data_IF_720211992484
#
_entry.id   IF_720211992484
#
_cell.length_a   1.000
_cell.length_b   1.000
_cell.length_c   1.000
_cell.angle_alpha   90.00
_cell.angle_beta   90.00
_cell.angle_gamma   90.00
#
_symmetry.space_group_name_H-M   'P 1'
#
loop_
_entity.id
_entity.type
_entity.pdbx_description
1 polymer ?
#
# COMPACT_ATOMS: atom_id res chain seq x y z
N UNK A 1 5.56 4.72 -2.16
CA UNK A 1 4.37 4.60 -2.48
C UNK A 1 3.61 5.22 -1.89
N UNK A 2 3.93 5.62 -0.39
CA UNK A 2 3.61 6.70 0.92
C UNK A 2 4.28 8.00 0.71
N UNK A 3 5.24 8.48 -0.60
CA UNK A 3 5.57 9.43 -0.65
C UNK A 3 5.49 11.16 -0.23
N UNK A 4 4.02 10.94 -0.79
CA UNK A 4 3.03 11.91 -0.86
C UNK A 4 2.68 12.48 0.65
N UNK A 5 2.11 11.33 0.90
CA UNK A 5 1.37 11.38 2.56
C UNK A 5 3.00 11.42 3.54
N UNK A 6 4.34 10.79 3.68
CA UNK A 6 5.40 11.39 4.55
C UNK A 6 5.86 12.91 4.13
N UNK A 7 5.87 13.40 2.87
CA UNK A 7 5.89 14.82 2.60
C UNK A 7 5.24 15.87 3.10
N UNK A 8 3.95 15.55 3.18
CA UNK A 8 2.84 16.12 3.60
C UNK A 8 2.72 16.37 5.67
N UNK A 9 3.47 15.15 5.83
CA UNK A 9 3.90 14.90 7.58
C UNK A 9 5.19 15.92 7.86
N UNK A 10 5.86 15.80 6.80
CA UNK A 10 7.19 16.51 7.24
C UNK A 10 7.18 18.47 6.90
N UNK A 11 6.04 18.58 5.92
CA UNK A 11 6.22 20.09 5.93
C UNK A 11 5.09 20.27 6.88
N UNK A 12 3.84 19.70 7.37
CA UNK A 12 3.64 20.02 8.51
C UNK A 12 4.67 19.99 9.92
N UNK A 13 5.31 18.98 9.72
CA UNK A 13 6.57 19.42 11.49
C UNK A 13 7.45 20.60 10.93
N UNK A 14 7.43 21.55 9.91
CA UNK A 14 7.97 22.44 9.26
C UNK A 14 9.80 21.78 8.89
N UNK A 15 9.76 20.70 8.35
CA UNK A 15 11.02 19.89 7.92
C UNK A 15 11.20 19.99 6.40
N UNK A 16 10.21 20.68 5.74
CA UNK A 16 10.49 20.97 4.20
C UNK A 16 9.30 22.41 4.01
N UNK A 17 10.20 23.16 3.40
CA UNK A 17 9.17 24.96 2.58
C UNK A 17 7.90 24.04 2.03
N UNK A 18 7.12 25.40 2.00
CA UNK A 18 6.11 25.20 0.96
C UNK A 18 6.27 25.05 -0.57
N UNK A 19 7.55 26.31 -0.73
CA UNK A 19 7.77 25.82 -2.59
C UNK A 19 8.17 24.62 -2.77
N UNK A 20 9.03 23.88 -1.77
CA UNK A 20 9.15 22.60 -1.47
C UNK A 20 7.93 21.28 -2.20
N UNK A 21 7.19 21.42 -1.43
CA UNK A 21 5.74 20.96 -1.93
C UNK A 21 5.40 21.17 -2.98
N UNK A 22 4.99 22.76 -3.08
CA UNK A 22 4.21 23.10 -4.57
C UNK A 22 5.00 22.32 -5.92
N UNK A 23 6.32 22.01 -5.46
CA UNK A 23 7.04 21.62 -6.78
C UNK A 23 7.21 20.07 -6.74
N UNK A 24 6.73 19.07 -6.10
CA UNK A 24 6.72 17.86 -6.44
C UNK A 24 6.77 17.27 -7.42
N UNK A 25 6.93 16.03 -7.58
CA UNK A 25 7.64 15.47 -9.07
C UNK A 25 7.91 16.80 -10.14
N UNK A 26 8.58 17.49 -9.61
CA UNK A 26 9.44 19.30 -10.45
C UNK A 26 10.92 18.71 -10.54
N UNK A 27 11.53 17.73 -10.14
CA UNK A 27 12.76 17.77 -9.81
C UNK A 27 13.98 18.41 -11.05
N UNK A 28 13.38 18.22 -11.88
CA UNK A 28 14.28 19.42 -13.23
C UNK A 28 14.64 20.23 -12.90
N UNK A 29 15.89 20.53 -12.62
CA UNK A 29 16.71 22.18 -12.08
C UNK A 29 16.87 21.71 -10.34
N UNK A 30 16.40 20.34 -9.76
CA UNK A 30 16.65 20.70 -8.83
C UNK A 30 15.94 21.28 -7.20
N UNK A 31 15.10 21.45 -7.75
CA UNK A 31 13.82 22.51 -6.74
C UNK A 31 12.95 21.62 -6.36
N UNK A 32 12.75 20.61 -6.36
CA UNK A 32 11.39 19.86 -5.99
C UNK A 32 11.81 18.71 -5.36
N UNK A 33 10.51 18.05 -4.31
CA UNK A 33 10.51 16.94 -4.54
C UNK A 33 10.39 15.81 -4.85
N UNK A 34 11.17 14.94 -4.58
CA UNK A 34 11.56 13.71 -5.53
C UNK A 34 10.46 12.87 -5.82
N UNK A 35 10.56 12.37 -6.56
CA UNK A 35 9.01 11.78 -7.35
C UNK A 35 9.14 10.06 -6.42
N UNK A 36 9.94 9.98 -6.48
CA UNK A 36 10.96 8.60 -5.80
C UNK A 36 11.74 8.62 -5.02
N UNK A 37 11.60 8.43 -3.24
CA UNK A 37 12.80 8.35 -2.06
C UNK A 37 13.73 7.94 -2.72
N UNK A 38 14.58 8.50 -2.95
CA UNK A 38 16.07 8.47 -3.16
C UNK A 38 17.49 9.30 -2.33
N UNK A 39 18.19 8.78 -1.79
CA UNK A 39 19.15 9.78 -0.87
C UNK A 39 20.28 10.37 -1.84
N UNK A 40 20.47 10.14 -3.27
CA UNK A 40 21.25 11.01 -4.04
C UNK A 40 20.51 12.38 -4.18
N UNK A 41 18.84 12.27 -4.63
CA UNK A 41 18.31 13.30 -5.24
C UNK A 41 18.07 13.81 -3.80
N UNK A 42 17.56 13.95 -2.45
CA UNK A 42 17.41 14.37 -1.24
C UNK A 42 18.48 13.63 -0.09
N UNK A 43 19.76 14.23 -0.22
CA UNK A 43 20.16 13.73 0.69
C UNK A 43 20.12 13.55 2.24
N UNK A 44 19.69 15.08 2.51
CA UNK A 44 19.32 15.11 3.91
C UNK A 44 17.96 14.60 4.39
N UNK A 45 17.23 14.06 3.71
CA UNK A 45 15.41 13.60 3.95
C UNK A 45 15.66 12.26 3.70
N UNK A 46 16.21 11.33 2.90
CA UNK A 46 15.89 10.04 2.26
C UNK A 46 16.90 9.03 2.43
N UNK A 47 17.54 8.29 3.09
CA UNK A 47 18.17 7.47 3.77
C UNK A 47 18.33 5.91 3.09
N UNK A 48 16.93 5.70 2.20
CA UNK A 48 17.16 4.96 1.01
C UNK A 48 16.52 4.69 0.05
N UNK A 49 16.81 4.41 -0.83
CA UNK A 49 15.92 4.15 -2.47
C UNK A 49 15.14 3.28 -2.45
N UNK A 50 14.26 3.79 -2.82
CA UNK A 50 12.59 3.19 -2.59
C UNK A 50 11.77 3.60 -3.80
N UNK A 51 11.44 2.32 -4.65
CA UNK A 51 10.16 2.27 -6.01
C UNK A 51 8.87 1.67 -6.03
N UNK A 52 8.35 1.19 -4.91
CA UNK A 52 7.59 0.20 -4.85
C UNK A 52 7.90 -1.12 -5.60
N UNK A 53 8.95 -1.65 -5.92
CA UNK A 53 8.81 -3.40 -6.90
C UNK A 53 9.70 -3.52 -5.62
N UNK A 54 9.28 -4.19 -4.29
CA UNK A 54 9.57 -4.99 -3.76
C UNK A 54 10.62 -4.80 -2.47
N UNK A 55 11.79 -4.32 -3.45
CA UNK A 55 12.95 -4.37 -2.39
C UNK A 55 13.00 -3.09 -1.01
N UNK A 56 12.14 -2.40 -0.90
CA UNK A 56 12.13 -1.39 0.31
C UNK A 56 11.63 -2.29 1.31
N UNK A 57 10.43 -3.22 1.39
CA UNK A 57 10.54 -4.45 2.29
C UNK A 57 11.46 -5.30 2.71
N UNK A 58 12.90 -5.93 2.11
CA UNK A 58 13.61 -6.42 2.32
C UNK A 58 14.84 -5.52 3.20
N UNK A 59 14.62 -3.91 2.40
CA UNK A 59 15.53 -3.30 3.04
C UNK A 59 15.17 -3.04 4.36
N UNK A 60 14.19 -2.44 4.60
CA UNK A 60 13.35 -2.35 5.77
C UNK A 60 13.53 -3.65 7.24
N UNK A 61 13.58 -4.71 6.45
CA UNK A 61 13.79 -5.98 7.39
C UNK A 61 15.13 -5.78 7.58
N UNK A 62 16.07 -6.03 6.80
CA UNK A 62 17.95 -5.81 6.59
C UNK A 62 18.15 -4.41 7.91
N UNK A 63 17.51 -3.34 7.73
CA UNK A 63 17.74 -2.24 8.93
C UNK A 63 17.51 -2.38 9.88
N UNK A 64 16.21 -3.27 10.34
CA UNK A 64 15.68 -3.36 11.89
C UNK A 64 16.17 -4.84 12.37
N UNK A 65 17.30 -5.40 11.44
CA UNK A 65 17.78 -6.59 12.07
C UNK A 65 19.46 -5.87 12.23
N UNK A 66 19.63 -5.01 11.30
CA UNK A 66 21.12 -4.12 11.63
C UNK A 66 20.80 -3.14 12.76
N UNK A 67 20.01 -2.71 13.04
CA UNK A 67 19.98 -1.91 14.18
C UNK A 67 19.98 -2.63 15.60
N UNK A 68 19.51 -4.00 15.76
CA UNK A 68 19.68 -5.00 16.57
C UNK A 68 21.22 -5.47 16.74
N UNK A 69 21.71 -5.40 15.60
CA UNK A 69 23.34 -5.87 15.92
C UNK A 69 24.09 -5.36 16.32
N UNK A 70 24.05 -3.14 15.67
CA UNK A 70 24.82 -2.08 16.79
C UNK A 70 24.44 -2.49 17.86
N UNK A 71 23.17 -2.70 18.77
CA UNK A 71 22.49 -2.55 20.34
C UNK A 71 23.30 -3.70 20.62
N UNK A 72 23.42 -5.41 20.41
CA UNK A 72 23.78 -5.97 20.85
C UNK A 72 25.54 -6.32 21.10
N UNK A 73 26.15 -5.09 20.18
CA UNK A 73 27.46 -5.31 20.35
C UNK A 73 28.21 -4.03 20.86
N UNK A 74 26.78 -3.15 21.46
CA UNK A 74 27.51 -1.91 21.89
C UNK A 74 28.15 -1.07 21.27
N UNK A 75 27.73 -0.60 19.69
CA UNK A 75 28.15 -0.46 19.32
C UNK A 75 27.43 1.52 18.79
N UNK A 76 26.34 1.22 19.11
CA UNK A 76 25.32 2.27 18.98
C UNK A 76 24.14 1.85 19.83
N UNK A 77 23.27 2.81 20.35
CA UNK A 77 22.36 2.84 21.16
C UNK A 77 21.06 3.11 20.07
N UNK A 78 20.30 1.78 19.54
CA UNK A 78 19.21 1.76 18.86
C UNK A 78 18.08 1.15 19.39
N UNK A 79 17.62 0.61 20.46
CA UNK A 79 16.77 0.20 21.49
C UNK A 79 15.30 0.76 21.29
N UNK A 80 15.74 2.41 21.07
CA UNK A 80 14.23 3.00 20.79
C UNK A 80 14.15 3.41 19.54
N UNK A 81 15.18 2.70 18.54
CA UNK A 81 14.53 3.39 16.79
C UNK A 81 13.93 2.04 16.19
N UNK A 82 13.15 2.63 15.45
CA UNK A 82 11.85 2.03 14.71
C UNK A 82 11.95 2.09 13.14
N UNK A 83 12.17 0.65 12.77
CA UNK A 83 11.88 1.32 11.30
C UNK A 83 10.48 1.00 10.63
N UNK A 84 9.85 2.50 9.73
CA UNK A 84 8.74 2.07 9.43
C UNK A 84 9.00 2.09 7.89
N UNK A 85 8.36 0.98 7.43
CA UNK A 85 8.04 0.91 6.09
C UNK A 85 6.18 0.91 5.61
N UNK A 86 5.96 1.53 4.38
CA UNK A 86 4.84 1.54 3.66
C UNK A 86 5.02 1.00 2.67
N UNK A 87 4.12 0.05 2.17
CA UNK A 87 4.52 -0.76 0.87
C UNK A 87 2.22 -0.96 0.71
N UNK A 88 2.47 -0.61 -0.99
CA UNK A 88 1.41 -1.02 -1.63
C UNK A 88 0.75 -2.52 -1.57
N UNK A 89 -0.26 -2.76 -1.72
CA UNK A 89 -0.92 -4.16 -2.42
C UNK A 89 -0.26 -4.53 -3.23
N UNK A 90 -0.61 -4.21 -4.59
CA UNK A 90 0.30 -4.17 -5.70
C UNK A 90 1.58 -4.62 -5.79
N UNK A 91 2.49 -4.14 -4.84
CA UNK A 91 4.05 -4.48 -4.67
C UNK A 91 4.14 -5.30 -4.27
N UNK A 92 3.04 -5.69 -3.31
CA UNK A 92 3.37 -7.33 -3.37
C UNK A 92 3.22 -8.62 -3.92
N UNK A 93 2.93 -7.78 -5.17
CA UNK A 93 3.25 -8.89 -5.99
C UNK A 93 4.58 -9.71 -6.30
N UNK A 94 5.40 -8.64 -5.77
CA UNK A 94 6.82 -8.67 -5.79
C UNK A 94 7.75 -9.55 -5.42
N UNK A 95 8.45 -10.53 -6.06
CA UNK A 95 8.39 -11.51 -5.10
C UNK A 95 9.38 -11.38 -3.46
N UNK A 96 10.46 -10.43 -3.88
CA UNK A 96 10.97 -9.49 -2.91
C UNK A 96 10.41 -9.13 -1.77
N UNK A 97 9.09 -8.45 -2.28
CA UNK A 97 8.79 -7.82 -1.28
C UNK A 97 8.33 -8.75 0.01
N UNK A 98 7.63 -9.66 0.08
CA UNK A 98 7.45 -10.94 0.73
C UNK A 98 8.34 -11.85 1.00
N UNK A 99 9.45 -11.88 0.51
CA UNK A 99 10.84 -13.31 0.65
C UNK A 99 11.55 -13.22 1.92
N UNK A 100 11.44 -12.39 3.24
CA UNK A 100 12.27 -11.57 4.23
C UNK A 100 11.32 -11.91 5.38
N UNK A 101 10.09 -11.93 5.05
CA UNK A 101 8.93 -12.49 6.26
C UNK A 101 9.51 -12.82 7.76
N UNK A 102 9.51 -14.37 7.66
CA UNK A 102 9.94 -15.27 7.54
C UNK A 102 11.20 -15.30 8.47
N UNK A 103 12.03 -14.27 7.79
CA UNK A 103 13.56 -13.82 8.76
C UNK A 103 12.76 -13.23 9.71
N UNK A 104 12.08 -12.13 9.65
CA UNK A 104 11.89 -11.30 10.69
C UNK A 104 11.19 -11.85 11.92
N UNK A 105 10.59 -12.70 11.35
CA UNK A 105 9.56 -13.64 12.40
C UNK A 105 10.52 -14.51 13.59
N UNK A 106 11.37 -15.32 12.26
CA UNK A 106 12.26 -15.98 13.36
C UNK A 106 13.21 -15.40 14.23
N UNK A 107 13.37 -14.40 14.18
CA UNK A 107 14.66 -13.43 14.94
C UNK A 107 14.15 -12.28 15.59
N UNK A 108 12.24 -12.35 15.80
CA UNK A 108 11.95 -11.62 16.57
C UNK A 108 12.18 -10.03 16.25
N UNK A 109 12.38 -9.51 15.52
CA UNK A 109 12.54 -8.70 15.05
C UNK A 109 10.97 -7.54 15.46
N UNK A 110 11.05 -6.69 16.96
CA UNK A 110 10.11 -5.88 17.15
C UNK A 110 10.27 -4.59 17.15
N UNK A 111 11.06 -4.28 16.68
CA UNK A 111 11.45 -2.46 15.85
C UNK A 111 11.26 -2.61 14.79
N UNK A 112 10.34 -3.12 13.72
CA UNK A 112 10.05 -3.29 12.47
C UNK A 112 8.30 -2.68 12.95
N UNK A 113 8.15 -2.11 11.63
CA UNK A 113 6.36 -1.73 11.73
C UNK A 113 5.98 -1.40 9.88
N UNK A 114 5.68 -2.92 9.09
CA UNK A 114 5.17 -2.32 7.98
C UNK A 114 3.30 -1.92 7.95
N UNK A 115 3.31 -1.28 7.06
CA UNK A 115 2.13 -0.53 6.55
C UNK A 115 1.49 -0.63 5.37
N UNK A 116 0.69 -1.77 5.19
CA UNK A 116 0.57 -2.10 4.16
C UNK A 116 -1.04 -1.36 3.26
N UNK A 117 -0.83 -0.36 2.55
CA UNK A 117 -1.87 0.30 1.77
C UNK A 117 -2.77 -0.40 0.82
N UNK A 118 -3.91 -1.19 1.00
CA UNK A 118 -4.55 -1.80 -0.11
C UNK A 118 -5.94 -0.98 -0.58
N UNK A 119 -5.54 -0.12 -1.76
CA UNK A 119 -6.15 0.50 -2.36
C UNK A 119 -6.36 -0.27 -3.60
N UNK A 120 -6.43 -1.45 -3.83
CA UNK A 120 -7.50 -2.68 -4.91
C UNK A 120 -6.86 -1.84 -5.98
N UNK A 121 -5.57 -1.57 -6.33
CA UNK A 121 -4.87 -0.89 -7.84
C UNK A 121 -3.66 -1.40 -8.04
N UNK A 122 -3.16 -2.09 -9.10
CA UNK A 122 -2.29 -2.02 -9.67
C UNK A 122 -1.53 -1.48 -10.69
N UNK A 123 -0.26 -1.32 -11.00
CA UNK A 123 0.28 -0.03 -12.17
C UNK A 123 -0.50 -0.38 -13.58
N UNK A 124 -1.04 -1.63 -13.72
CA UNK A 124 -1.96 -1.71 -15.22
C UNK A 124 -3.55 -2.03 -14.82
N UNK A 125 -3.66 -1.86 -13.48
CA UNK A 125 -5.51 -1.23 -13.54
C UNK A 125 -5.94 -1.64 -12.31
N UNK A 126 -6.99 -2.42 -12.06
CA UNK A 126 -7.60 -2.44 -10.80
C UNK A 126 -7.33 -3.94 -10.62
N UNK A 127 -7.16 -4.40 -9.24
CA UNK A 127 -7.15 -5.87 -9.04
C UNK A 127 -8.27 -6.44 -9.39
N UNK A 128 -7.39 -8.01 -10.31
CA UNK A 128 -8.34 -8.68 -10.71
C UNK A 128 -8.43 -9.72 -10.28
N UNK A 129 -9.66 -10.57 -10.44
CA UNK A 129 -9.46 -12.22 -9.53
C UNK A 129 -10.95 -12.72 -8.34
N UNK A 130 -10.32 -14.14 -8.05
CA UNK A 130 -11.44 -14.48 -7.15
C UNK A 130 -10.98 -14.73 -5.52
N UNK A 131 -10.27 -13.63 -5.62
CA UNK A 131 -9.42 -13.56 -4.11
C UNK A 131 -9.69 -12.12 -3.47
N UNK A 132 -9.46 -12.24 -2.20
CA UNK A 132 -9.46 -11.37 -1.16
C UNK A 132 -7.60 -10.57 -0.80
N UNK A 133 -7.34 -9.87 -1.43
CA UNK A 133 -5.85 -9.53 -1.25
C UNK A 133 -5.86 -9.26 -0.28
N UNK A 134 -6.56 -8.81 1.12
CA UNK A 134 -6.56 -8.71 2.40
C UNK A 134 -6.52 -9.58 3.07
N UNK A 135 -7.11 -10.51 3.11
CA UNK A 135 -6.95 -11.80 4.03
C UNK A 135 -5.95 -12.65 3.28
N UNK A 136 -5.47 -13.18 2.01
CA UNK A 136 -4.20 -13.33 1.56
C UNK A 136 -2.75 -13.03 2.14
N UNK A 137 -2.47 -11.54 2.59
CA UNK A 137 -1.45 -11.14 2.95
C UNK A 137 -1.56 -11.32 4.29
N UNK A 138 -2.91 -10.79 4.97
CA UNK A 138 -2.86 -11.22 6.66
C UNK A 138 -2.26 -12.54 6.52
N UNK A 139 -2.80 -13.81 6.05
CA UNK A 139 -2.30 -15.07 6.43
C UNK A 139 -1.07 -15.33 6.06
N UNK A 140 0.00 -15.05 5.22
CA UNK A 140 1.85 -15.13 4.63
C UNK A 140 2.37 -13.88 5.38
N UNK A 141 1.74 -13.07 6.48
CA UNK A 141 2.27 -12.53 7.37
C UNK A 141 2.04 -12.96 8.73
N UNK A 142 0.78 -13.34 9.03
CA UNK A 142 0.63 -14.26 10.56
C UNK A 142 1.57 -15.92 10.37
N UNK A 143 1.35 -16.21 9.38
CA UNK A 143 1.82 -17.74 9.26
C UNK A 143 4.00 -17.03 9.01
N UNK A 144 4.04 -16.47 9.00
CA UNK A 144 5.74 -15.58 9.15
C UNK A 144 5.64 -15.23 10.43
N UNK A 145 4.84 -15.19 11.25
CA UNK A 145 5.43 -14.62 12.63
C UNK A 145 4.83 -13.10 13.25
N UNK A 146 4.06 -12.92 11.90
CA UNK A 146 4.02 -11.27 12.43
C UNK A 146 2.65 -11.30 13.16
N UNK A 147 2.96 -10.11 14.18
CA UNK A 147 1.73 -9.44 14.15
C UNK A 147 0.54 -8.59 13.64
N UNK A 148 -0.55 -9.12 12.89
CA UNK A 148 -1.26 -8.32 11.99
C UNK A 148 -2.64 -7.82 12.73
N UNK A 149 -2.75 -5.96 12.50
CA UNK A 149 -3.41 -5.22 12.90
C UNK A 149 -4.25 -5.18 11.57
N UNK A 150 -5.67 -4.94 11.27
CA UNK A 150 -6.81 -4.57 10.19
C UNK A 150 -7.46 -3.38 10.36
N UNK A 151 -7.35 -2.46 9.75
CA UNK A 151 -7.80 -1.23 9.98
C UNK A 151 -8.77 -1.19 8.31
N UNK A 152 -10.12 -1.80 8.63
CA UNK A 152 -10.82 -1.82 6.90
C UNK A 152 -11.70 -1.00 7.14
N UNK A 153 -12.48 -0.56 8.07
CA UNK A 153 -13.99 0.11 8.03
C UNK A 153 -13.67 1.45 8.71
N UNK A 154 -14.11 2.70 7.92
CA UNK A 154 -14.23 3.71 9.43
C UNK A 154 -15.16 3.82 10.42
N UNK A 155 -15.11 4.59 11.26
CA UNK A 155 -16.33 4.53 12.42
C UNK A 155 -17.51 4.63 11.89
N UNK A 156 -18.27 5.58 10.81
CA UNK A 156 -19.59 5.21 10.91
C UNK A 156 -19.72 3.66 10.28
N UNK A 157 -19.22 2.89 10.11
CA UNK A 157 -19.29 1.51 9.75
C UNK A 157 -20.00 0.59 11.11
N UNK A 158 -19.26 1.11 12.51
CA UNK A 158 -19.30 0.64 13.88
C UNK A 158 -20.86 0.84 14.58
N UNK A 159 -21.72 1.61 14.67
CA UNK A 159 -23.28 0.79 14.46
C UNK A 159 -23.84 -0.19 13.78
N UNK A 160 -23.33 -0.52 12.25
CA UNK A 160 -23.86 -1.20 11.60
C UNK A 160 -23.31 -2.72 12.16
N UNK A 161 -22.28 -2.70 12.56
CA UNK A 161 -21.39 -3.67 12.92
C UNK A 161 -22.09 -4.55 14.51
N UNK A 162 -21.92 -3.05 15.24
CA UNK A 162 -22.77 -3.42 16.87
C UNK A 162 -24.33 -3.99 16.74
N UNK A 163 -24.89 -3.43 15.74
CA UNK A 163 -26.57 -3.92 15.72
C UNK A 163 -26.34 -5.17 14.54
N UNK A 164 -25.59 -5.78 14.11
CA UNK A 164 -25.33 -7.60 13.28
C UNK A 164 -25.17 -8.31 14.63
N UNK A 165 -25.83 -8.60 15.12
CA UNK A 165 -26.20 -9.33 16.24
C UNK A 165 -25.53 -11.01 15.38
N UNK A 166 -25.79 -11.23 14.41
CA UNK A 166 -26.00 -12.62 13.77
C UNK A 166 -24.83 -12.71 12.80
N UNK A 167 -24.28 -11.97 12.90
CA UNK A 167 -22.69 -11.57 12.11
C UNK A 167 -22.98 -11.75 10.14
N UNK A 168 -24.18 -11.65 9.99
CA UNK A 168 -24.72 -11.35 8.62
C UNK A 168 -23.95 -10.02 7.66
N UNK A 169 -23.33 -9.04 7.86
CA UNK A 169 -22.61 -8.17 7.47
C UNK A 169 -21.54 -8.36 7.54
N UNK A 170 -21.04 -8.84 8.42
CA UNK A 170 -19.45 -9.45 8.62
C UNK A 170 -19.18 -10.62 7.40
N UNK A 171 -19.89 -11.61 7.76
CA UNK A 171 -20.20 -12.71 6.76
C UNK A 171 -20.30 -12.41 5.58
N UNK A 172 -20.80 -11.48 4.64
CA UNK A 172 -20.92 -10.69 3.67
C UNK A 172 -19.87 -9.85 3.20
N UNK A 173 -19.17 -9.21 3.89
CA UNK A 173 -18.00 -8.53 3.44
C UNK A 173 -17.00 -9.11 3.44
N UNK A 174 -16.90 -10.46 4.34
CA UNK A 174 -16.02 -11.42 4.28
C UNK A 174 -16.00 -12.02 2.77
N UNK A 175 -17.11 -12.42 2.13
CA UNK A 175 -17.28 -13.28 1.25
C UNK A 175 -16.90 -12.38 -0.08
N UNK A 176 -17.04 -11.63 -0.23
CA UNK A 176 -16.87 -10.39 -1.28
C UNK A 176 -15.45 -10.64 -1.80
N UNK A 177 -15.52 -11.23 -3.17
CA UNK A 177 -14.13 -11.14 -4.04
C UNK A 177 -13.57 -9.30 -3.55
N UNK A 178 -12.03 -8.76 -4.37
CA UNK A 178 -11.77 -7.70 -4.22
C UNK A 178 -12.02 -7.01 -5.98
N UNK A 179 -12.88 -7.33 -6.76
CA UNK A 179 -13.32 -7.03 -7.86
C UNK A 179 -14.43 -6.56 -7.76
N UNK A 180 -15.44 -7.24 -6.94
CA UNK A 180 -16.75 -7.11 -5.88
C UNK A 180 -16.95 -6.32 -5.21
N UNK A 181 -15.67 -5.91 -4.07
CA UNK A 181 -15.85 -4.84 -3.25
C UNK A 181 -15.76 -3.93 -4.20
N UNK A 182 -14.89 -3.71 -4.73
CA UNK A 182 -14.03 -2.29 -5.81
C UNK A 182 -15.42 -1.88 -6.02
N UNK A 183 -15.79 -2.50 -7.22
CA UNK A 183 -17.11 -2.18 -7.66
C UNK A 183 -18.43 -1.45 -6.81
N UNK A 184 -19.24 -2.74 -5.88
CA UNK A 184 -19.92 -2.46 -5.17
C UNK A 184 -19.89 -1.15 -4.13
N UNK A 185 -18.72 -0.92 -3.56
CA UNK A 185 -17.89 0.29 -2.76
C UNK A 185 -18.01 1.75 -3.46
N UNK A 186 -17.91 1.62 -4.99
CA UNK A 186 -18.00 2.76 -5.27
C UNK A 186 -19.22 3.08 -6.46
N UNK A 187 -20.19 2.14 -6.19
CA UNK A 187 -21.19 2.72 -6.91
C UNK A 187 -22.48 3.40 -6.31
N UNK A 188 -23.63 3.73 -7.25
CA UNK A 188 -24.70 4.92 -6.10
C UNK A 188 -25.61 3.72 -5.18
N UNK A 189 -25.87 4.83 -4.43
CA UNK A 189 -26.45 3.87 -3.19
C UNK A 189 -27.88 2.67 -3.74
N UNK A 190 -28.30 3.39 -4.69
CA UNK A 190 -29.26 2.06 -4.88
C UNK A 190 -28.75 1.03 -5.62
N UNK A 191 -27.74 0.94 -5.65
CA UNK A 191 -26.67 -0.48 -6.70
C UNK A 191 -26.60 -1.35 -5.36
N UNK A 192 -25.48 -0.41 -3.93
CA UNK A 192 -25.27 -0.80 -3.00
C UNK A 192 -26.15 -1.53 -1.86
N UNK A 193 -27.39 -0.74 -1.64
CA UNK A 193 -28.48 -1.37 -1.15
C UNK A 193 -28.39 -2.40 -1.91
N UNK A 194 -29.31 -2.84 -3.37
CA UNK A 194 -29.36 -3.56 -3.78
C UNK A 194 -28.24 -4.59 -4.08
N UNK A 195 -27.08 -4.37 -3.85
CA UNK A 195 -26.16 -5.70 -4.12
C UNK A 195 -25.29 -6.21 -2.86
N UNK A 196 -25.21 -5.38 -2.00
CA UNK A 196 -24.43 -5.74 -0.86
C UNK A 196 -25.67 -5.90 0.17
N UNK A 197 -26.62 -5.33 0.25
CA UNK A 197 -28.22 -5.65 1.98
C UNK A 197 -28.87 -6.14 0.90
N UNK A 198 -28.46 -7.43 0.07
CA UNK A 198 -29.46 -7.94 -0.79
C UNK A 198 -30.35 -9.32 0.11
N UNK A 199 -30.06 -9.10 1.33
CA UNK A 199 -30.92 -10.17 2.26
C UNK A 199 -31.64 -10.03 3.11
N UNK A 200 -32.50 -10.25 3.49
CA UNK A 200 -33.96 -9.55 4.55
C UNK A 200 -33.24 -8.99 6.12
N UNK A 201 -31.92 -9.77 6.67
CA UNK A 201 -31.35 -9.58 7.70
C UNK A 201 -30.34 -8.09 7.24
N UNK A 202 -29.78 -8.20 6.21
CA UNK A 202 -28.69 -7.11 5.40
C UNK A 202 -30.11 -5.72 5.48
N UNK A 203 -31.16 -5.78 4.56
CA UNK A 203 -31.91 -4.76 4.37
C UNK A 203 -32.56 -4.09 5.81
N UNK A 204 -32.71 -4.58 6.49
CA UNK A 204 -33.17 -4.33 7.63
C UNK A 204 -32.40 -3.97 8.57
N UNK A 205 -30.81 -3.72 8.76
CA UNK A 205 -29.63 -3.53 8.97
C UNK A 205 -29.94 -1.92 8.64
N UNK A 206 -30.15 -1.76 7.17
CA UNK A 206 -29.71 -0.04 6.89
C UNK A 206 -31.22 0.62 6.10
N UNK A 207 -32.24 0.22 6.68
CA UNK A 207 -33.74 0.16 6.28
C UNK A 207 -33.95 2.01 6.51
N UNK A 208 -33.35 2.20 7.68
CA UNK A 208 -33.08 4.03 7.97
C UNK A 208 -32.30 4.57 7.46
N UNK A 209 -30.87 4.07 6.09
CA UNK A 209 -30.25 5.31 5.38
C UNK A 209 -30.94 5.51 4.32
N UNK A 210 -30.70 6.35 3.90
CA UNK A 210 -30.84 6.90 2.39
C UNK A 210 -29.65 6.17 1.62
N UNK A 211 -30.03 6.40 0.08
CA UNK A 211 -28.76 5.96 -0.41
C UNK A 211 -27.64 6.61 -0.79
N UNK A 212 -27.94 8.30 -0.48
CA UNK A 212 -26.41 9.36 -0.12
C UNK A 212 -25.70 8.52 1.18
N UNK A 213 -26.45 8.45 2.10
CA UNK A 213 -25.85 7.93 3.29
C UNK A 213 -25.40 6.39 3.23
N UNK A 214 -26.05 5.79 2.28
CA UNK A 214 -25.17 4.02 1.64
C UNK A 214 -24.01 4.78 0.94
N UNK A 215 -23.64 5.54 0.12
CA UNK A 215 -22.79 6.43 -0.74
C UNK A 215 -21.59 6.96 0.36
N UNK A 216 -21.80 7.41 1.36
CA UNK A 216 -21.11 7.99 2.29
C UNK A 216 -20.59 7.09 3.30
N UNK A 217 -21.46 6.54 3.32
CA UNK A 217 -20.90 4.78 4.43
C UNK A 217 -19.77 4.02 3.75
N UNK A 218 -19.92 3.87 2.37
CA UNK A 218 -18.65 2.83 1.16
C UNK A 218 -18.20 3.81 1.44
N UNK A 219 -17.69 5.04 1.24
CA UNK A 219 -16.40 6.23 1.36
C UNK A 219 -15.76 6.49 2.40
N UNK A 220 -16.64 5.37 3.42
CA UNK A 220 -15.63 5.93 5.02
C UNK A 220 -15.06 5.02 4.99
N UNK A 221 -13.65 4.79 5.08
CA UNK A 221 -12.64 3.73 4.85
C UNK A 221 -11.83 3.87 5.95
N UNK A 222 -11.59 3.06 6.99
CA UNK A 222 -10.80 2.98 7.83
C UNK A 222 -9.22 3.67 7.57
N UNK A 223 -8.43 3.29 6.58
CA UNK A 223 -7.47 4.38 6.14
C UNK A 223 -7.44 5.73 6.58
N UNK A 224 -8.48 6.26 6.32
CA UNK A 224 -9.17 7.39 6.66
C UNK A 224 -9.34 8.07 7.86
N UNK A 225 -9.84 7.07 8.91
CA UNK A 225 -9.98 7.18 10.28
C UNK A 225 -8.66 7.30 11.25
N UNK A 226 -8.93 8.48 11.56
CA UNK A 226 -7.17 8.94 12.05
C UNK A 226 -7.72 8.56 13.66
N UNK A 227 -8.72 8.24 14.41
CA UNK A 227 -8.63 7.53 15.67
C UNK A 227 -7.98 6.06 15.47
N UNK A 228 -8.94 5.42 14.54
CA UNK A 228 -8.53 3.98 14.31
C UNK A 228 -7.22 3.91 13.97
N UNK A 229 -6.43 4.61 12.90
CA UNK A 229 -5.28 4.72 12.44
C UNK A 229 -4.33 4.99 13.56
N UNK A 230 -4.56 5.91 14.61
CA UNK A 230 -4.11 6.25 15.79
C UNK A 230 -4.03 4.98 16.61
N UNK A 231 -5.06 4.68 17.02
CA UNK A 231 -5.16 3.26 17.80
C UNK A 231 -4.18 2.38 17.41
N UNK A 232 -4.09 1.96 16.02
CA UNK A 232 -3.40 0.64 15.18
C UNK A 232 -1.64 0.84 15.49
N UNK A 233 -1.36 2.23 15.34
CA UNK A 233 0.10 2.59 15.42
C UNK A 233 0.44 2.60 17.12
N UNK A 234 -0.58 2.82 17.66
CA UNK A 234 -0.13 2.97 19.27
C UNK A 234 0.03 1.39 19.86
N UNK A 235 -0.52 0.42 19.03
CA UNK A 235 -0.88 -0.98 19.79
C UNK A 235 0.50 -1.89 19.15
N UNK A 236 1.69 -1.52 18.50
CA UNK A 236 2.64 -1.92 18.85
C UNK A 236 3.49 -1.62 19.94
N UNK A 237 3.56 -0.82 20.32
CA UNK A 237 4.57 0.40 21.28
C UNK A 237 3.98 -0.65 22.92
N UNK A 238 3.22 -1.16 22.77
CA UNK A 238 2.37 -1.84 24.24
C UNK A 238 2.75 -3.46 24.30
N UNK A 239 2.93 -4.02 23.32
CA UNK A 239 2.76 -5.33 23.38
C UNK A 239 4.73 -5.69 23.99
N UNK A 240 4.54 -6.37 24.70
CA UNK A 240 5.60 -6.81 25.37
C UNK A 240 6.07 -8.07 24.48
N UNK A 241 5.83 -8.65 23.14
CA UNK A 241 6.37 -9.75 22.32
C UNK A 241 7.25 -9.33 21.59
N UNK A 242 8.14 -9.71 21.55
CA UNK A 242 8.95 -9.78 20.44
C UNK A 242 9.15 -10.48 18.91
N UNK A 243 7.61 -9.50 18.49
CA UNK A 243 7.24 -9.91 16.90
C UNK A 243 6.89 -8.66 16.04
N UNK A 244 7.38 -8.58 14.76
CA UNK A 244 7.03 -7.42 14.09
C UNK A 244 5.84 -7.19 13.86
N UNK A 245 5.65 -5.93 13.80
CA UNK A 245 4.12 -5.45 13.50
C UNK A 245 3.87 -5.29 12.17
N UNK A 246 2.97 -5.74 11.65
CA UNK A 246 2.08 -5.01 10.30
C UNK A 246 0.47 -4.42 10.49
N UNK A 247 0.46 -3.15 10.23
CA UNK A 247 -0.99 -2.93 10.02
C UNK A 247 -1.85 -2.64 8.41
N UNK A 248 -2.94 -2.69 8.44
CA UNK A 248 -3.25 -2.92 7.14
C UNK A 248 -4.19 -1.77 7.22
N UNK A 249 -4.03 -1.00 6.00
CA UNK A 249 -4.74 0.57 5.54
C UNK A 249 -5.79 0.34 3.99
N UNK A 250 -6.75 -0.01 4.31
CA UNK A 250 -7.52 0.43 2.49
C UNK A 250 -7.75 1.78 2.60
N UNK A 251 -7.10 1.88 1.50
CA UNK A 251 -7.30 3.74 1.04
C UNK A 251 -7.81 3.59 -0.59
N UNK A 252 -9.22 4.02 -0.25
CA UNK A 252 -9.94 4.71 -1.71
C UNK A 252 -9.19 5.88 -2.43
N UNK A 253 -8.04 5.90 -3.02
CA UNK A 253 -7.71 6.98 -3.48
C UNK A 253 -8.55 7.01 -5.17
N UNK A 254 -9.46 7.65 -5.05
CA UNK A 254 -10.40 8.14 -6.13
C UNK A 254 -9.42 9.33 -7.34
N UNK A 255 -9.52 9.30 -7.85
CA UNK A 255 -8.93 10.23 -9.12
C UNK A 255 -9.54 11.69 -9.02
N UNK A 256 -10.90 11.61 -8.22
CA UNK A 256 -11.82 12.30 -8.02
C UNK A 256 -11.84 13.33 -6.78
N UNK A 257 -10.27 12.72 -5.80
CA UNK A 257 -10.16 13.60 -4.47
C UNK A 257 -8.82 14.73 -4.80
N UNK A 258 -8.41 14.68 -6.21
CA UNK A 258 -7.41 15.17 -6.52
C UNK A 258 -8.07 16.80 -7.67
N UNK A 259 -9.07 17.20 -7.24
CA UNK A 259 -9.83 18.22 -8.06
C UNK A 259 -8.91 19.47 -6.73
N UNK A 260 -7.82 20.44 -7.40
CA UNK A 260 -7.70 21.58 -7.25
C UNK A 260 -8.60 22.80 -7.80
N UNK A 261 -9.26 23.24 -6.57
CA UNK A 261 -10.11 24.42 -7.93
C UNK A 261 -9.81 24.91 -8.94
N UNK A 262 -10.39 25.19 -10.21
CA UNK A 262 -10.27 25.70 -11.58
C UNK A 262 -9.04 25.78 -12.18
N UNK A 263 -8.94 24.10 -12.51
CA UNK A 263 -8.24 24.00 -13.87
C UNK A 263 -9.27 23.56 -15.05
N UNK A 264 -9.08 24.31 -15.74
CA UNK A 264 -9.86 24.00 -16.98
C UNK A 264 -9.64 22.83 -17.76
N UNK A 265 -10.54 21.41 -18.15
CA UNK A 265 -9.64 20.81 -18.15
C UNK A 265 -9.42 20.44 -19.53
N UNK A 266 -7.94 20.09 -19.75
CA UNK A 266 -7.46 20.07 -21.11
C UNK A 266 -8.34 19.04 -21.72
N UNK A 267 -8.68 19.87 -23.09
CA UNK A 267 -9.00 18.85 -24.64
C UNK A 267 -8.53 18.12 -25.07
N UNK A 268 -9.42 16.90 -24.65
CA UNK A 268 -8.96 15.61 -25.22
C UNK A 268 -7.97 14.96 -26.36
N UNK A 269 -6.77 15.01 -25.48
CA UNK A 269 -5.52 14.73 -26.72
C UNK A 269 -5.79 13.60 -27.83
N UNK A 270 -5.81 13.66 -28.73
CA UNK A 270 -5.56 12.20 -29.44
C UNK A 270 -4.79 11.25 -29.00
N UNK A 271 -4.70 10.18 -28.90
CA UNK A 271 -3.97 9.53 -28.86
C UNK A 271 -2.76 9.83 -30.01
N UNK A 272 -1.55 9.15 -29.87
CA UNK A 272 -0.77 9.51 -30.83
C UNK A 272 -0.66 7.94 -31.61
N UNK A 273 -0.99 8.38 -32.62
CA UNK A 273 -0.99 7.45 -33.64
C UNK A 273 0.79 6.99 -33.79
N UNK A 274 1.64 5.84 -33.25
CA UNK A 274 2.30 5.40 -33.80
C UNK A 274 2.90 5.16 -35.34
N UNK A 275 3.08 5.99 -36.04
CA UNK A 275 3.73 5.56 -37.42
C UNK A 275 5.08 4.96 -37.08
N UNK A 276 4.95 3.65 -37.79
CA UNK A 276 5.78 2.94 -37.73
C UNK A 276 7.27 3.66 -38.41
N UNK A 277 7.96 3.97 -37.96
CA UNK A 277 9.68 4.54 -38.72
C UNK A 277 9.85 3.50 -39.51
N UNK A 278 10.05 4.13 -40.75
CA UNK A 278 10.60 2.45 -41.69
C UNK A 278 12.55 2.90 -41.92
N UNK A 279 12.79 3.93 -41.04
CA UNK A 279 14.11 3.38 -41.21
C UNK A 279 15.10 2.87 -40.06
N UNK A 280 14.43 2.47 -38.92
CA UNK A 280 15.04 1.24 -38.30
C UNK A 280 15.28 0.11 -38.40
N UNK A 281 16.23 -0.92 -39.27
CA UNK A 281 16.30 -1.79 -39.23
C UNK A 281 17.27 -2.13 -37.93
N UNK A 282 16.83 -3.53 -37.84
CA UNK A 282 17.11 -4.20 -36.36
C UNK A 282 18.67 -4.52 -36.84
N UNK A 283 19.44 -3.71 -35.83
CA UNK A 283 20.81 -4.20 -36.11
C UNK A 283 21.01 -5.67 -34.81
N UNK A 284 21.26 -6.54 -35.31
CA UNK A 284 21.20 -7.40 -34.11
C UNK A 284 22.92 -7.72 -33.80
N UNK A 285 22.59 -7.19 -32.52
CA UNK A 285 23.90 -7.56 -31.69
C UNK A 285 23.64 -8.27 -30.39
N UNK A 286 24.07 -9.77 -30.66
CA UNK A 286 24.27 -10.82 -30.06
C UNK A 286 24.77 -11.73 -30.62
N UNK A 287 26.23 -12.15 -30.44
CA UNK A 287 26.91 -12.94 -31.22
C UNK A 287 26.72 -14.66 -30.74
N UNK A 288 25.87 -15.45 -31.12
CA UNK A 288 25.71 -16.71 -30.97
C UNK A 288 26.98 -17.32 -30.56
N UNK A 289 26.79 -18.13 -29.70
CA UNK A 289 28.17 -18.94 -28.60
C UNK A 289 27.48 -20.68 -29.83
N UNK A 290 29.11 -20.82 -30.86
CA UNK A 290 29.08 -21.72 -31.49
C UNK A 290 30.18 -22.47 -30.72
N UNK A 291 29.49 -23.15 -29.94
CA UNK A 291 30.78 -24.08 -29.27
C UNK A 291 31.25 -25.54 -30.19
N UNK A 292 32.40 -25.38 -30.70
CA UNK A 292 32.73 -27.01 -31.10
C UNK A 292 33.05 -27.46 -30.26
N UNK A 293 33.03 -28.55 -29.59
CA UNK A 293 33.63 -29.71 -29.31
C UNK A 293 34.34 -30.37 -30.16
N UNK A 294 35.64 -30.37 -30.00
CA UNK A 294 37.05 -31.12 -30.54
C UNK A 294 36.96 -32.74 -29.69
N UNK A 295 37.12 -33.63 -30.10
CA UNK A 295 37.54 -35.05 -29.58
C UNK A 295 38.67 -34.57 -29.33
N UNK A 296 38.88 -35.59 -28.42
CA UNK A 296 40.39 -35.89 -27.44
C UNK A 296 40.91 -36.99 -28.05
N UNK A 297 42.29 -37.13 -28.35
CA UNK A 297 42.99 -38.65 -29.01
C UNK A 297 43.01 -39.41 -27.69
N UNK A 298 43.41 -40.75 -27.49
CA UNK A 298 43.53 -41.66 -26.59
C UNK A 298 44.90 -41.43 -26.01
#
# INVERSE_FOLDING_TARGET
>A
HASPGIYARAWLEGRLTHEQVENFRQEVGGQGLSSYPHPRLMPEFWEFPTVSMGLGAMTAIHQARFNRYLEDRGLASTHASRVWYTMGDGESDEPESLSQLSLAGREGLDNIVMTMNCNLQRLDGPVRGNSKIVQELEGRFRGAGWNVIKVLWGSSWDDLFARDTQGLLAARLNGLVDGDEQRIMTSDGATIRKELFNTDGLSALVAHLSDDDLEALCADVGGHDFTKLHAAYARPRRTKVSRPSFSFEPSKATASDLRLPDATPPTRRKKPTWTRCSSCAPTSVFPSPTRTLSPTPT
#
